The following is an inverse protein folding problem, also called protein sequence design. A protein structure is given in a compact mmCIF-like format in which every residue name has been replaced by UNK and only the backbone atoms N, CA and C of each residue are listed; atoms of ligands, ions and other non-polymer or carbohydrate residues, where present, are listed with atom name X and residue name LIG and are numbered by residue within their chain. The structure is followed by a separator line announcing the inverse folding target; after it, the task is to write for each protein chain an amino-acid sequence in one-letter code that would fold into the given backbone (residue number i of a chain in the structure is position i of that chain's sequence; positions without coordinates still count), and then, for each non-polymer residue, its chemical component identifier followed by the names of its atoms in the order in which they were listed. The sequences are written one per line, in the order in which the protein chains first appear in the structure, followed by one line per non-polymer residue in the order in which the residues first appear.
data_IF_213595485106
#
_entry.id   IF_213595485106
#
_cell.length_a   1.000
_cell.length_b   1.000
_cell.length_c   1.000
_cell.angle_alpha   90.00
_cell.angle_beta   90.00
_cell.angle_gamma   90.00
#
_symmetry.space_group_name_H-M   'P 1'
#
loop_
_entity.id
_entity.type
_entity.pdbx_description
1 polymer ?
#
# COMPACT_ATOMS: atom_id res chain seq x y z
N UNK A 1 -24.04 -0.82 -8.77
CA UNK A 1 -24.31 0.39 -8.45
C UNK A 1 -22.71 1.01 -9.49
N UNK A 2 -22.75 2.06 -10.14
CA UNK A 2 -22.30 2.64 -11.60
C UNK A 2 -20.02 2.24 -11.08
N UNK A 3 -19.80 2.29 -9.80
CA UNK A 3 -18.63 2.24 -9.46
C UNK A 3 -18.18 0.87 -9.57
N UNK A 4 -18.86 -0.32 -9.96
CA UNK A 4 -18.23 -1.85 -10.30
C UNK A 4 -17.82 -2.17 -11.70
N UNK A 5 -19.23 -1.05 -12.32
CA UNK A 5 -19.30 -0.86 -13.91
C UNK A 5 -17.37 -0.30 -14.09
N UNK A 6 -16.64 0.48 -13.62
CA UNK A 6 -15.46 1.07 -13.59
C UNK A 6 -13.96 0.58 -13.56
N UNK A 7 -14.15 -0.02 -12.08
CA UNK A 7 -13.18 -0.94 -11.79
C UNK A 7 -13.59 -2.12 -12.61
N UNK A 8 -14.62 -2.91 -12.48
CA UNK A 8 -15.07 -3.93 -13.62
C UNK A 8 -14.26 -3.51 -15.14
N UNK A 9 -14.44 -2.34 -15.49
CA UNK A 9 -14.37 -2.41 -16.83
C UNK A 9 -12.79 -1.62 -17.33
N UNK A 10 -12.34 -1.73 -16.43
CA UNK A 10 -10.50 -0.91 -17.00
C UNK A 10 -9.75 -2.20 -17.07
N UNK A 11 -9.61 -2.74 -16.37
CA UNK A 11 -9.03 -3.68 -16.72
C UNK A 11 -9.49 -5.79 -16.34
N UNK A 12 -10.73 -5.76 -16.09
CA UNK A 12 -11.14 -7.10 -15.86
C UNK A 12 -11.47 -7.80 -17.41
N UNK A 13 -11.62 -7.22 -18.37
CA UNK A 13 -12.69 -7.88 -19.69
C UNK A 13 -11.47 -8.56 -20.69
N UNK A 14 -10.49 -7.99 -21.16
CA UNK A 14 -9.54 -8.11 -22.44
C UNK A 14 -8.34 -8.80 -22.04
N UNK A 15 -8.11 -9.35 -20.78
CA UNK A 15 -6.57 -9.79 -21.05
C UNK A 15 -6.15 -11.26 -19.79
N UNK A 16 -6.99 -11.68 -19.07
CA UNK A 16 -7.07 -12.84 -18.19
C UNK A 16 -8.35 -14.03 -18.89
N UNK A 17 -8.10 -14.40 -19.66
CA UNK A 17 -8.19 -15.79 -20.24
C UNK A 17 -7.13 -16.86 -20.53
N UNK A 18 -6.18 -16.52 -19.97
CA UNK A 18 -4.96 -17.40 -19.73
C UNK A 18 -5.32 -18.45 -19.48
N UNK A 19 -5.51 -20.12 -19.80
CA UNK A 19 -6.34 -21.35 -19.82
C UNK A 19 -5.31 -22.02 -18.90
N UNK A 20 -5.94 -21.45 -17.25
CA UNK A 20 -5.62 -21.99 -15.98
C UNK A 20 -6.79 -22.13 -15.57
N UNK A 21 -7.61 -22.45 -15.68
CA UNK A 21 -8.94 -23.04 -15.17
C UNK A 21 -8.53 -24.67 -13.86
N UNK A 22 -8.11 -24.36 -12.80
CA UNK A 22 -7.93 -24.78 -11.85
C UNK A 22 -9.23 -25.75 -11.84
N UNK A 23 -9.51 -26.88 -11.78
CA UNK A 23 -11.10 -27.45 -11.75
C UNK A 23 -11.05 -28.09 -9.68
N UNK A 24 -11.47 -26.91 -9.30
CA UNK A 24 -12.11 -27.20 -7.87
C UNK A 24 -13.43 -27.03 -7.70
N UNK A 25 -14.09 -27.26 -7.05
CA UNK A 25 -16.09 -27.13 -6.78
C UNK A 25 -15.29 -25.69 -6.19
N UNK A 26 -16.38 -24.89 -7.08
CA UNK A 26 -16.63 -23.77 -6.71
C UNK A 26 -18.07 -23.36 -5.92
N UNK A 27 -18.45 -24.32 -5.01
CA UNK A 27 -19.45 -24.07 -4.68
C UNK A 27 -19.55 -22.65 -4.16
N UNK A 28 -20.51 -21.63 -3.94
CA UNK A 28 -20.88 -20.61 -3.21
C UNK A 28 -20.97 -20.65 -2.26
N UNK A 29 -19.80 -20.26 -0.91
CA UNK A 29 -19.82 -20.23 0.52
C UNK A 29 -20.44 -18.84 1.18
N UNK A 30 -21.54 -18.34 0.98
CA UNK A 30 -21.77 -17.34 1.87
C UNK A 30 -22.13 -15.85 0.52
N UNK A 31 -21.73 -14.87 1.58
CA UNK A 31 -22.28 -13.80 0.06
C UNK A 31 -21.20 -12.42 -0.07
N UNK A 32 -19.97 -12.75 0.42
CA UNK A 32 -18.62 -12.09 0.17
C UNK A 32 -18.30 -12.18 -0.54
N UNK A 33 -17.34 -11.17 -1.16
CA UNK A 33 -17.17 -11.35 -2.89
C UNK A 33 -15.67 -11.14 -2.72
N UNK A 34 -15.00 -12.20 -2.74
CA UNK A 34 -13.05 -12.08 -2.91
C UNK A 34 -12.72 -12.26 -4.23
N UNK A 35 -11.45 -11.91 -4.50
CA UNK A 35 -10.96 -12.43 -5.40
C UNK A 35 -9.06 -12.72 -4.99
N UNK A 36 -8.63 -13.64 -4.93
CA UNK A 36 -7.45 -14.09 -5.10
C UNK A 36 -6.40 -13.33 -6.46
N UNK A 37 -5.58 -12.34 -5.81
CA UNK A 37 -4.69 -11.83 -6.89
C UNK A 37 -3.50 -12.18 -6.58
N UNK A 38 -3.16 -13.74 -7.81
CA UNK A 38 -1.97 -14.05 -7.50
C UNK A 38 -0.99 -13.21 -8.77
N UNK A 39 0.38 -13.01 -8.25
CA UNK A 39 1.28 -12.13 -9.01
C UNK A 39 2.33 -13.48 -9.45
N UNK A 40 2.20 -13.80 -10.50
CA UNK A 40 3.11 -14.36 -11.33
C UNK A 40 4.59 -13.65 -11.77
N UNK A 41 5.64 -13.31 -11.57
CA UNK A 41 7.10 -12.28 -11.62
C UNK A 41 7.31 -12.13 -13.25
N UNK A 42 7.02 -12.71 -14.22
CA UNK A 42 6.45 -12.22 -15.41
C UNK A 42 6.42 -11.89 -16.61
N UNK A 43 4.82 -11.56 -16.13
CA UNK A 43 3.60 -10.89 -16.85
C UNK A 43 2.82 -9.63 -16.73
N UNK A 44 2.76 -9.38 -15.06
CA UNK A 44 1.85 -8.48 -14.27
C UNK A 44 1.94 -7.91 -13.35
N UNK A 45 3.13 -7.60 -13.71
CA UNK A 45 4.23 -6.40 -12.28
C UNK A 45 3.09 -5.08 -12.25
N UNK A 46 2.25 -4.75 -12.99
CA UNK A 46 1.42 -3.31 -12.84
C UNK A 46 -0.38 -3.61 -11.83
N UNK A 47 -0.51 -4.58 -12.24
CA UNK A 47 -1.81 -4.61 -11.98
C UNK A 47 -2.28 -4.68 -10.51
N UNK A 48 -1.37 -5.18 -9.73
CA UNK A 48 -2.07 -4.87 -7.84
C UNK A 48 -1.82 -3.18 -7.92
N UNK A 49 -0.58 -2.12 -8.64
CA UNK A 49 -0.65 -0.76 -8.24
C UNK A 49 -1.53 -0.49 -8.82
N UNK A 50 -1.99 -0.77 -10.07
CA UNK A 50 -3.13 -0.11 -10.90
C UNK A 50 -4.41 -0.26 -9.96
N UNK A 51 -4.59 -1.86 -9.79
CA UNK A 51 -6.02 -1.78 -8.91
C UNK A 51 -5.92 -0.76 -7.50
N UNK A 52 -5.06 -0.21 -7.07
CA UNK A 52 -4.80 0.26 -6.00
C UNK A 52 -4.96 1.77 -6.25
N UNK A 53 -4.38 2.04 -7.19
CA UNK A 53 -4.65 3.50 -7.75
C UNK A 53 -6.17 4.01 -8.26
N UNK A 54 -6.23 2.79 -8.85
CA UNK A 54 -8.10 3.20 -9.36
C UNK A 54 -8.98 3.30 -7.51
N UNK A 55 -8.78 2.22 -6.62
CA UNK A 55 -9.24 2.58 -5.50
C UNK A 55 -9.47 3.76 -4.79
N UNK A 56 -7.87 4.44 -4.64
CA UNK A 56 -7.57 5.53 -4.03
C UNK A 56 -8.36 6.56 -4.95
N UNK A 57 -7.97 6.56 -6.21
CA UNK A 57 -8.49 7.56 -7.26
C UNK A 57 -10.54 7.87 -6.94
N UNK A 58 -11.31 6.76 -6.71
CA UNK A 58 -12.55 6.21 -6.50
C UNK A 58 -12.94 6.74 -5.37
N UNK A 59 -11.66 6.85 -3.60
CA UNK A 59 -12.25 6.98 -3.01
C UNK A 59 -12.89 8.35 -2.49
N UNK A 60 -13.88 8.53 -1.24
CA UNK A 60 -14.81 9.75 -0.55
C UNK A 60 -15.05 9.74 0.16
N UNK A 61 -14.14 8.95 1.09
CA UNK A 61 -14.49 9.05 2.87
C UNK A 61 -13.21 9.06 3.90
N UNK A 62 -12.37 7.92 3.26
CA UNK A 62 -11.38 7.09 3.93
C UNK A 62 -10.40 6.47 3.26
N UNK A 63 -9.25 6.45 3.88
CA UNK A 63 -8.46 5.19 3.02
C UNK A 63 -7.38 5.22 4.44
N UNK A 64 -7.27 3.45 4.44
CA UNK A 64 -6.03 3.28 5.65
C UNK A 64 -4.99 2.43 4.80
N UNK A 65 -4.17 2.64 5.07
CA UNK A 65 -3.07 1.78 4.39
C UNK A 65 -2.05 1.63 5.65
N UNK A 66 -1.90 0.05 5.53
CA UNK A 66 -1.02 -0.44 6.70
C UNK A 66 0.19 -1.06 5.77
N UNK A 67 1.28 -0.56 6.13
CA UNK A 67 2.56 -1.33 5.50
C UNK A 67 4.00 -0.75 6.29
N UNK A 68 4.63 -2.52 6.06
CA UNK A 68 5.58 -2.21 6.92
C UNK A 68 7.49 -1.46 6.34
N UNK A 69 7.48 -1.21 5.00
CA UNK A 69 7.78 -0.23 4.57
C UNK A 69 7.12 0.57 3.64
N UNK A 70 7.17 1.59 3.44
CA UNK A 70 6.21 2.55 2.28
C UNK A 70 7.24 3.35 1.45
N UNK A 71 7.76 2.60 0.52
CA UNK A 71 8.41 3.09 -0.69
C UNK A 71 7.71 3.00 -2.46
N UNK A 72 6.63 4.13 -2.17
CA UNK A 72 6.23 3.88 -3.87
C UNK A 72 6.39 4.43 -4.53
N UNK A 73 5.96 4.17 -5.76
CA UNK A 73 5.94 5.40 -7.22
C UNK A 73 6.07 6.48 -6.94
N UNK A 74 6.21 7.24 -8.08
CA UNK A 74 5.56 8.56 -8.12
C UNK A 74 3.64 8.71 -8.25
N UNK A 75 3.40 8.17 -8.93
CA UNK A 75 2.01 8.11 -8.87
C UNK A 75 1.23 7.39 -7.99
N UNK A 76 1.79 6.86 -7.49
CA UNK A 76 0.99 6.32 -6.06
C UNK A 76 0.81 7.32 -5.20
N UNK A 77 1.89 7.75 -4.99
CA UNK A 77 2.24 9.11 -3.43
C UNK A 77 1.47 10.00 -4.02
N UNK A 78 1.26 10.45 -5.45
CA UNK A 78 0.18 11.93 -5.68
C UNK A 78 -1.18 11.26 -6.06
N UNK A 79 -1.62 9.92 -6.08
CA UNK A 79 -2.75 10.04 -6.15
C UNK A 79 -3.40 9.97 -4.66
N UNK A 80 -2.76 9.20 -3.31
CA UNK A 80 -2.80 9.87 -2.20
C UNK A 80 -2.92 11.18 -1.78
N UNK A 81 -1.94 11.93 -2.12
CA UNK A 81 -2.18 13.69 -2.29
C UNK A 81 -3.22 14.06 -2.41
N UNK A 82 -3.68 13.53 -3.63
CA UNK A 82 -4.96 14.15 -4.31
C UNK A 82 -6.28 13.50 -3.49
N UNK A 83 -6.29 12.16 -2.81
CA UNK A 83 -7.26 12.03 -2.17
C UNK A 83 -7.21 12.78 -1.20
N UNK A 84 -6.19 12.91 -0.57
CA UNK A 84 -6.29 13.80 0.69
C UNK A 84 -6.92 15.45 0.30
N UNK A 85 -6.34 15.91 -1.02
CA UNK A 85 -6.88 16.93 -1.15
C UNK A 85 -8.48 17.50 -1.86
N UNK A 86 -8.71 16.28 -2.12
CA UNK A 86 -10.58 15.89 -2.09
C UNK A 86 -11.02 16.15 -0.80
N UNK A 87 -10.58 15.78 0.47
CA UNK A 87 -11.11 15.89 1.56
C UNK A 87 -11.36 14.77 2.00
N UNK A 88 -10.13 13.61 1.67
CA UNK A 88 -10.81 11.70 1.85
C UNK A 88 -9.37 11.81 3.10
N UNK A 89 -10.10 11.43 4.25
CA UNK A 89 -9.08 11.33 5.43
C UNK A 89 -7.64 9.90 4.85
N UNK A 90 -6.65 10.36 4.93
CA UNK A 90 -5.68 9.16 4.32
C UNK A 90 -5.00 9.15 5.55
N UNK A 91 -4.34 8.03 5.85
CA UNK A 91 -3.91 7.22 7.45
C UNK A 91 -3.19 6.30 6.62
N UNK A 92 -1.80 6.66 6.63
CA UNK A 92 -0.76 5.40 6.36
C UNK A 92 -0.49 5.21 8.05
N UNK A 93 -0.22 3.65 7.93
CA UNK A 93 0.27 2.94 9.34
C UNK A 93 1.29 2.34 9.19
N UNK A 94 2.85 2.78 9.63
CA UNK A 94 4.04 2.07 9.03
C UNK A 94 4.84 1.61 10.02
N UNK A 95 5.72 0.54 9.95
CA UNK A 95 6.67 0.24 10.93
C UNK A 95 7.49 1.36 11.40
N UNK A 96 7.29 1.58 12.60
CA UNK A 96 8.34 2.57 13.50
C UNK A 96 9.60 1.60 13.55
N UNK A 97 9.75 0.81 14.35
CA UNK A 97 10.90 -0.44 13.99
C UNK A 97 12.01 -0.42 13.21
N UNK A 98 13.64 0.04 13.86
CA UNK A 98 14.37 -0.38 12.24
C UNK A 98 14.82 -1.84 12.35
N UNK A 99 14.04 -2.19 11.30
CA UNK A 99 15.04 -3.54 10.93
C UNK A 99 16.04 -3.40 9.69
N UNK A 100 15.50 -2.68 9.02
CA UNK A 100 16.62 -2.35 8.07
C UNK A 100 16.32 -0.78 8.06
N UNK A 101 17.97 -0.17 8.22
CA UNK A 101 17.84 1.32 8.63
C UNK A 101 17.74 2.34 7.15
N UNK A 102 18.44 1.76 5.72
CA UNK A 102 18.32 2.23 5.09
C UNK A 102 16.96 2.34 4.46
N UNK A 103 16.39 1.31 4.69
CA UNK A 103 14.79 1.36 4.12
C UNK A 103 13.89 2.36 4.81
N UNK A 104 14.32 1.90 6.09
CA UNK A 104 13.69 3.07 7.68
C UNK A 104 13.69 4.31 7.06
N UNK A 105 15.38 4.83 7.21
CA UNK A 105 15.46 6.21 7.00
C UNK A 105 14.87 6.55 5.41
N UNK A 106 14.58 5.52 4.61
CA UNK A 106 14.45 6.32 2.92
C UNK A 106 13.00 6.31 2.75
N UNK A 107 12.01 5.21 4.05
CA UNK A 107 10.78 5.86 4.07
C UNK A 107 10.36 7.05 4.41
N UNK A 108 11.20 7.52 4.87
CA UNK A 108 10.96 8.72 6.02
C UNK A 108 11.12 10.08 5.50
N UNK A 109 12.32 9.73 3.95
CA UNK A 109 12.10 10.95 2.98
C UNK A 109 10.82 11.49 1.88
N UNK A 110 10.23 10.49 2.79
CA UNK A 110 8.69 10.61 1.99
C UNK A 110 8.11 11.23 2.50
N UNK A 111 7.84 11.26 4.05
CA UNK A 111 7.08 12.17 5.37
C UNK A 111 6.65 13.35 5.21
N UNK A 112 7.54 14.09 4.52
CA UNK A 112 7.27 15.28 4.56
C UNK A 112 5.96 16.14 3.61
N UNK A 113 6.02 15.62 2.26
CA UNK A 113 5.61 15.84 1.36
C UNK A 113 3.95 15.45 1.54
N UNK A 114 3.93 14.50 2.08
CA UNK A 114 2.74 13.67 2.59
C UNK A 114 1.49 14.50 3.55
N UNK A 115 2.90 14.46 4.49
CA UNK A 115 2.34 15.60 5.94
C UNK A 115 1.64 16.42 5.72
N UNK A 116 2.52 17.39 4.33
CA UNK A 116 2.17 18.72 3.82
C UNK A 116 0.75 18.86 3.69
N UNK A 117 0.80 17.19 2.75
CA UNK A 117 -0.74 16.81 1.82
C UNK A 117 -1.55 16.68 2.71
N UNK A 118 -1.57 16.64 4.03
CA UNK A 118 -2.52 16.24 5.18
C UNK A 118 -2.75 14.81 4.81
N UNK A 119 -1.95 14.24 5.08
CA UNK A 119 -2.08 12.72 5.34
C UNK A 119 -1.22 12.29 6.35
N UNK A 120 -2.48 11.61 7.36
CA UNK A 120 -2.06 11.45 8.73
C UNK A 120 -0.90 10.17 8.45
N UNK A 121 0.40 10.20 9.53
CA UNK A 121 1.33 9.42 9.40
C UNK A 121 1.00 9.05 10.96
N UNK A 122 1.26 7.67 11.07
CA UNK A 122 0.95 6.62 11.96
C UNK A 122 2.29 5.87 12.20
N UNK A 123 3.34 5.55 13.09
CA UNK A 123 4.36 4.70 13.43
C UNK A 123 3.88 3.92 14.22
N UNK A 124 3.97 2.20 13.78
CA UNK A 124 3.22 0.86 14.81
C UNK A 124 4.55 0.78 15.64
N UNK A 125 4.70 0.62 16.84
CA UNK A 125 6.15 0.71 17.73
C UNK A 125 6.28 -0.69 18.69
N UNK A 126 5.01 -1.42 18.73
CA UNK A 126 4.46 -2.26 19.61
C UNK A 126 5.62 -3.43 19.18
N UNK A 127 5.37 -4.09 17.87
CA UNK A 127 5.67 -5.25 17.31
C UNK A 127 6.37 -4.92 15.59
N UNK A 128 6.74 -6.07 15.40
CA UNK A 128 6.93 -5.58 13.82
C UNK A 128 5.48 -5.80 13.15
N UNK A 129 5.46 -5.06 12.44
CA UNK A 129 4.26 -5.06 11.32
C UNK A 129 4.71 -5.44 10.13
N UNK A 130 4.20 -6.55 9.99
CA UNK A 130 4.28 -7.40 8.71
C UNK A 130 3.18 -7.37 7.88
N UNK A 131 2.09 -6.72 7.92
CA UNK A 131 0.70 -6.12 7.67
C UNK A 131 0.97 -5.34 6.23
N UNK A 132 0.38 -5.91 5.30
CA UNK A 132 0.18 -5.35 3.75
C UNK A 132 -1.51 -5.24 3.77
N UNK A 133 -2.03 -4.39 4.23
CA UNK A 133 -3.46 -4.35 4.05
C UNK A 133 -3.86 -2.39 3.59
N UNK A 134 -5.24 -2.78 3.04
CA UNK A 134 -5.33 -1.74 2.62
C UNK A 134 -7.31 -1.21 3.34
N UNK A 135 -7.85 -0.20 4.04
CA UNK A 135 -9.30 -0.33 3.42
C UNK A 135 -9.73 1.12 3.02
N UNK A 136 -10.54 1.16 2.19
CA UNK A 136 -11.04 2.31 1.26
C UNK A 136 -12.35 2.19 1.49
N UNK A 137 -12.95 3.54 2.13
CA UNK A 137 -14.41 3.98 2.37
C UNK A 137 -15.33 2.82 3.23
N UNK A 138 -14.41 1.74 4.07
CA UNK A 138 -14.89 0.68 4.41
C UNK A 138 -15.92 -0.22 3.65
N UNK A 139 -15.05 -0.55 2.62
CA UNK A 139 -15.97 -1.21 1.85
C UNK A 139 -15.02 -2.18 1.01
N UNK A 140 -14.04 -1.45 0.08
CA UNK A 140 -12.61 -2.20 -0.17
C UNK A 140 -11.91 -2.34 0.35
N UNK A 141 -11.22 -3.53 0.58
CA UNK A 141 -10.06 -4.41 1.84
C UNK A 141 -9.24 -5.21 0.86
N UNK A 142 -8.07 -5.25 1.07
CA UNK A 142 -6.90 -6.04 0.53
C UNK A 142 -6.14 -6.23 1.29
N UNK A 143 -5.92 -8.06 1.51
CA UNK A 143 -5.05 -8.14 2.81
C UNK A 143 -4.02 -9.18 1.77
N UNK A 144 -2.57 -8.84 1.90
CA UNK A 144 -1.53 -9.66 0.61
C UNK A 144 -0.57 -10.04 1.73
N UNK A 145 0.55 -10.46 1.06
CA UNK A 145 2.01 -10.75 1.46
C UNK A 145 3.01 -9.43 0.20
N UNK A 146 2.36 -8.92 -0.38
CA UNK A 146 2.45 -7.97 -1.23
C UNK A 146 3.07 -6.77 -0.60
N UNK A 147 4.79 -6.85 -1.23
CA UNK A 147 4.75 -5.23 0.10
C UNK A 147 5.07 -4.28 -1.20
N UNK A 148 4.23 -3.25 -0.90
CA UNK A 148 4.01 -1.93 -2.29
C UNK A 148 5.55 -1.33 -1.59
N UNK A 149 6.88 -2.41 -1.57
CA UNK A 149 8.10 -1.80 -1.58
C UNK A 149 9.41 -2.73 -2.64
N UNK A 150 9.98 -1.34 -2.83
CA UNK A 150 10.47 -2.35 -4.30
C UNK A 150 11.93 -3.72 -3.83
N UNK A 151 11.96 -4.17 -2.44
CA UNK A 151 12.30 -4.94 -2.09
C UNK A 151 11.91 -6.30 -2.18
N UNK A 152 10.24 -6.29 -2.45
CA UNK A 152 9.81 -7.14 -2.74
C UNK A 152 9.62 -7.83 -4.39
N UNK A 153 10.17 -6.67 -4.88
CA UNK A 153 10.26 -7.39 -6.48
C UNK A 153 11.79 -7.98 -6.46
N UNK A 154 11.94 -8.34 -5.01
CA UNK A 154 13.44 -9.27 -5.24
C UNK A 154 13.53 -10.58 -5.30
N UNK A 155 12.49 -10.59 -4.30
CA UNK A 155 11.86 -12.42 -3.78
C UNK A 155 10.58 -12.38 -3.56
N UNK A 156 10.40 -13.06 -3.93
CA UNK A 156 9.21 -14.65 -4.33
C UNK A 156 7.68 -13.84 -4.58
N UNK A 157 6.76 -14.84 -5.37
CA UNK A 157 5.91 -15.27 -6.04
C UNK A 157 4.67 -14.11 -4.93
N UNK A 158 3.81 -13.05 -5.46
CA UNK A 158 3.61 -12.25 -4.40
C UNK A 158 1.52 -12.41 -4.66
N UNK A 159 0.83 -12.78 -3.78
CA UNK A 159 -0.20 -12.62 -3.52
C UNK A 159 -1.19 -11.82 -2.90
N UNK A 160 -2.01 -11.20 -3.50
CA UNK A 160 -2.64 -10.10 -2.76
C UNK A 160 -4.49 -11.02 -2.82
N UNK A 161 -5.26 -10.93 -1.86
CA UNK A 161 -6.56 -11.03 -1.55
C UNK A 161 -7.44 -9.48 -1.74
N UNK A 162 -8.23 -9.30 -2.67
CA UNK A 162 -8.91 -8.48 -2.55
C UNK A 162 -10.68 -8.53 -2.58
N UNK A 163 -10.99 -8.21 -1.35
CA UNK A 163 -12.14 -7.99 -0.56
C UNK A 163 -13.41 -7.11 -1.27
N UNK A 164 -14.28 -7.08 -1.62
CA UNK A 164 -15.12 -6.35 -1.67
C UNK A 164 -16.55 -6.45 -0.98
N UNK A 165 -16.34 -6.26 0.65
CA UNK A 165 -17.40 -6.92 1.34
C UNK A 165 -17.66 -6.08 2.74
N UNK A 166 -18.32 -5.12 2.57
CA UNK A 166 -18.60 -3.95 3.75
C UNK A 166 -18.45 -4.59 5.30
N UNK A 167 -19.11 -6.11 5.83
CA UNK A 167 -18.67 -6.17 6.97
C UNK A 167 -17.31 -6.99 7.16
N UNK A 168 -16.20 -7.52 6.00
CA UNK A 168 -15.20 -7.70 6.37
C UNK A 168 -14.12 -6.29 6.16
N UNK A 169 -14.62 -5.51 5.42
CA UNK A 169 -13.68 -4.39 5.26
C UNK A 169 -13.50 -3.38 6.63
N UNK A 170 -15.18 -3.20 7.06
CA UNK A 170 -15.34 -2.99 8.45
C UNK A 170 -14.49 -3.70 9.93
N UNK A 171 -14.57 -4.69 10.07
CA UNK A 171 -14.05 -5.22 11.10
C UNK A 171 -12.34 -5.20 10.71
N UNK A 172 -11.66 -5.65 9.14
CA UNK A 172 -10.37 -4.75 9.33
C UNK A 172 -9.70 -3.49 9.45
N UNK A 173 -10.70 -2.32 9.32
CA UNK A 173 -10.84 -1.60 9.31
C UNK A 173 -10.65 -1.07 11.53
N UNK A 174 -11.69 -1.72 11.91
CA UNK A 174 -11.22 -1.30 13.51
C UNK A 174 -10.35 -2.21 14.16
N UNK A 175 -9.76 -3.11 13.31
CA UNK A 175 -8.53 -4.09 13.88
C UNK A 175 -7.46 -3.07 13.93
N UNK A 176 -7.51 -2.19 12.46
CA UNK A 176 -6.27 -1.46 12.66
C UNK A 176 -6.30 -0.02 13.23
N UNK A 177 -7.61 0.41 13.36
CA UNK A 177 -7.87 1.36 14.31
C UNK A 177 -7.81 1.00 15.99
N UNK A 178 -7.58 -0.24 16.39
CA UNK A 178 -7.34 -0.80 17.55
C UNK A 178 -5.97 -0.76 17.47
N UNK A 179 -5.07 -1.39 16.64
CA UNK A 179 -3.79 -1.09 16.43
C UNK A 179 -3.11 -0.56 16.52
N UNK A 180 -3.52 0.78 15.88
CA UNK A 180 -3.30 2.45 16.03
C UNK A 180 -3.32 2.85 17.70
N UNK A 181 -4.37 2.69 18.47
CA UNK A 181 -4.16 2.91 19.44
C UNK A 181 -3.52 2.60 20.48
N UNK A 182 -3.28 1.25 20.22
CA UNK A 182 -2.81 0.26 21.65
C UNK A 182 -1.05 0.54 21.51
N UNK A 183 -0.15 0.65 20.26
CA UNK A 183 0.80 0.84 20.19
C UNK A 183 1.25 1.65 18.82
N UNK A 184 0.66 2.39 18.30
CA UNK A 184 1.26 3.39 17.38
C UNK A 184 1.81 4.78 17.87
N UNK A 185 2.63 5.76 17.29
CA UNK A 185 3.06 7.33 17.69
C UNK A 185 2.36 7.79 16.38
N UNK A 186 1.74 8.59 16.39
CA UNK A 186 1.48 9.64 15.47
C UNK A 186 2.91 10.82 14.36
N UNK A 187 2.69 10.62 13.52
CA UNK A 187 3.93 11.68 13.79
C UNK A 187 3.20 13.20 12.90
N UNK A 188 3.89 14.17 13.93
CA UNK A 188 3.49 15.34 13.84
C UNK A 188 3.98 15.95 12.72
N UNK A 189 3.49 16.48 12.03
CA UNK A 189 3.62 18.05 11.14
C UNK A 189 5.09 18.92 11.49
N UNK A 190 4.36 19.35 12.60
CA UNK A 190 4.99 20.64 13.37
C UNK A 190 6.58 20.06 13.82
N UNK A 191 6.46 18.92 14.64
CA UNK A 191 7.96 18.03 14.54
C UNK A 191 9.00 18.04 13.34
N UNK A 192 7.93 17.03 12.52
CA UNK A 192 8.90 16.89 11.27
C UNK A 192 9.78 17.86 10.68
N UNK A 193 9.21 19.47 10.94
CA UNK A 193 9.86 20.59 9.78
C UNK A 193 11.02 21.07 10.49
N UNK A 194 10.53 20.92 12.28
CA UNK A 194 11.51 21.26 13.02
C UNK A 194 12.71 20.46 13.06
N UNK A 195 12.89 19.43 12.57
CA UNK A 195 14.12 18.82 12.46
C UNK A 195 15.29 19.05 11.85
N UNK A 196 17.31 18.43 12.81
CA UNK A 196 18.03 19.59 12.55
C UNK A 196 18.19 19.24 10.81
N UNK A 197 19.00 19.94 10.03
CA UNK A 197 19.18 20.12 8.77
C UNK A 197 20.08 18.31 8.46
N UNK A 198 21.04 18.42 9.28
CA UNK A 198 21.35 17.00 9.28
C UNK A 198 20.88 15.77 9.35
N UNK A 199 19.72 15.72 10.07
CA UNK A 199 19.08 14.43 10.18
C UNK A 199 17.91 14.34 8.09
N UNK A 200 17.70 15.71 7.94
CA UNK A 200 17.31 15.34 7.01
C UNK A 200 18.01 15.54 5.88
N UNK A 201 19.22 16.13 5.35
CA UNK A 201 20.44 15.12 4.82
C UNK A 201 20.69 13.67 4.40
N UNK A 202 21.05 13.16 5.60
CA UNK A 202 21.09 11.44 6.13
C UNK A 202 19.87 10.78 5.46
N UNK A 203 18.40 11.70 5.58
CA UNK A 203 17.35 10.99 4.89
C UNK A 203 16.94 10.60 3.64
N UNK A 204 17.52 11.93 3.10
CA UNK A 204 17.39 12.05 1.53
C UNK A 204 18.42 10.97 1.06
N UNK A 205 19.68 11.01 1.68
CA UNK A 205 21.10 10.47 1.60
C UNK A 205 20.70 8.67 1.22
N UNK A 206 20.11 8.47 1.89
CA UNK A 206 19.31 6.80 2.66
C UNK A 206 18.57 6.76 1.06
N UNK A 207 17.60 7.67 1.08
CA UNK A 207 16.50 7.45 -0.07
C UNK A 207 17.16 7.28 -1.43
N UNK A 208 18.33 8.15 -1.49
CA UNK A 208 19.22 8.38 -2.86
C UNK A 208 19.58 6.84 -3.07
N UNK A 209 20.24 6.33 -2.18
CA UNK A 209 20.90 5.10 -2.04
C UNK A 209 19.93 3.90 -2.17
N UNK A 210 18.92 4.14 -1.35
CA UNK A 210 18.24 2.98 -1.82
C UNK A 210 17.06 2.60 -3.48
N UNK A 211 17.00 3.85 -3.89
CA UNK A 211 16.38 3.88 -4.87
C UNK A 211 17.45 4.10 -5.81
N UNK A 212 18.88 3.60 -5.98
CA UNK A 212 20.06 3.39 -7.01
C UNK A 212 19.99 2.18 -6.80
N UNK A 213 20.12 1.78 -5.68
CA UNK A 213 20.25 0.02 -5.14
C UNK A 213 18.85 -0.69 -6.08
N UNK A 214 17.91 -0.46 -6.20
CA UNK A 214 16.68 -0.45 -6.17
C UNK A 214 16.73 -0.58 -8.21
N UNK A 215 17.43 0.49 -8.41
CA UNK A 215 17.27 0.13 -9.93
C UNK A 215 18.30 -0.07 -10.34
N UNK A 216 19.33 -0.29 -9.84
CA UNK A 216 20.74 -1.38 -9.83
C UNK A 216 20.36 -2.93 -10.15
N UNK A 217 20.12 -3.45 -9.05
CA UNK A 217 19.46 -4.82 -8.56
C UNK A 217 18.09 -5.04 -9.27
N UNK A 218 17.37 -3.87 -9.44
CA UNK A 218 15.61 -4.52 -9.91
C UNK A 218 15.94 -4.41 -11.80
N UNK A 219 16.98 -3.70 -12.42
CA UNK A 219 16.92 -3.33 -13.67
C UNK A 219 17.65 -3.89 -14.37
N UNK A 220 18.84 -4.83 -13.21
CA UNK A 220 20.27 -6.04 -14.09
C UNK A 220 20.13 -7.12 -14.64
N UNK A 221 18.88 -6.73 -15.38
CA UNK A 221 18.21 -8.30 -15.95
C UNK A 221 18.07 -7.65 -17.69
N UNK A 222 18.82 -6.92 -18.42
CA UNK A 222 19.02 -6.77 -19.99
C UNK A 222 20.15 -6.69 -20.27
N UNK A 223 21.06 -7.67 -20.14
CA UNK A 223 21.86 -8.22 -21.16
C UNK A 223 21.41 -9.32 -21.73
#
# INVERSE_FOLDING_TARGET
GRLWGLVAWANFRQRWMGDTRHTGDYSVKGTQRAALVVRDNLHHRSDIEDAYLAAIEAAREEIILACAYFFPGVRFRHALMNAAARGVRVILLLQGRVEYALLHYASRALYGALLDARVQIVEYRKSFLHAKVAVIDGRWATVGSSNIDPFSLLLAREANIVVDDETFARELRDSLIEHMREGAAPVEREHWHKQPLMTRVRIWIAYGIARFLIGWFGYGGKH
#
